data_IF_862123258055
#
_entry.id   IF_862123258055
#
_cell.length_a   1.000
_cell.length_b   1.000
_cell.length_c   1.000
_cell.angle_alpha   90.00
_cell.angle_beta   90.00
_cell.angle_gamma   90.00
#
_symmetry.space_group_name_H-M   'P 1'
#
loop_
_entity.id
_entity.type
_entity.pdbx_description
1 polymer ?
#
# COMPACT_ATOMS: atom_id res chain seq x y z
N UNK A 1 -17.47 35.77 -7.17
CA UNK A 1 -16.68 34.79 -6.29
C UNK A 1 -16.13 35.66 -5.45
N UNK A 2 -15.27 35.37 -4.07
CA UNK A 2 -14.47 35.92 -3.29
C UNK A 2 -13.61 35.33 -2.32
N UNK A 3 -12.60 36.17 -1.68
CA UNK A 3 -11.46 35.43 -0.53
C UNK A 3 -12.25 35.64 0.63
N UNK A 4 -12.41 35.01 1.41
CA UNK A 4 -13.07 35.04 2.57
C UNK A 4 -12.05 34.28 3.79
N UNK A 5 -12.14 34.72 4.80
CA UNK A 5 -11.17 34.40 6.42
C UNK A 5 -11.40 32.72 6.64
N UNK A 6 -10.24 32.24 6.95
CA UNK A 6 -10.26 30.81 6.90
C UNK A 6 -10.75 30.45 8.30
N UNK A 7 -11.81 29.22 8.43
CA UNK A 7 -12.92 29.09 9.57
C UNK A 7 -13.88 30.04 9.69
N UNK A 8 -14.08 31.20 9.44
CA UNK A 8 -14.99 32.31 8.99
C UNK A 8 -15.53 32.80 7.90
N UNK A 9 -16.07 32.03 7.44
CA UNK A 9 -16.23 32.70 5.93
C UNK A 9 -17.46 33.31 5.65
N UNK A 10 -17.85 34.11 6.91
CA UNK A 10 -18.87 35.25 7.16
C UNK A 10 -18.19 36.67 6.84
N UNK A 11 -16.60 36.51 6.93
CA UNK A 11 -16.03 38.18 6.87
C UNK A 11 -14.98 37.77 5.64
N UNK A 12 -15.50 38.99 4.85
CA UNK A 12 -14.63 38.89 2.94
C UNK A 12 -13.20 39.33 3.40
N UNK A 13 -12.56 38.83 2.53
CA UNK A 13 -10.95 39.39 2.80
C UNK A 13 -10.84 40.27 1.21
N UNK A 14 -11.27 39.81 0.26
CA UNK A 14 -11.02 40.30 -1.27
C UNK A 14 -12.08 39.73 -1.71
N UNK A 15 -12.93 41.23 -2.72
CA UNK A 15 -13.63 40.32 -3.85
C UNK A 15 -13.35 40.23 -4.89
N UNK A 16 -13.40 38.81 -6.19
CA UNK A 16 -13.05 38.70 -7.01
C UNK A 16 -13.11 39.35 -8.53
N UNK A 17 -12.98 39.87 -9.29
CA UNK A 17 -13.48 40.60 -10.23
C UNK A 17 -13.90 39.22 -11.03
N UNK A 18 -14.84 39.72 -11.96
CA UNK A 18 -15.64 38.84 -13.08
C UNK A 18 -14.72 37.76 -13.41
N UNK A 19 -13.44 39.09 -14.37
CA UNK A 19 -12.24 38.44 -15.01
C UNK A 19 -11.36 37.02 -14.25
N UNK A 20 -11.48 37.53 -13.17
CA UNK A 20 -10.68 36.77 -11.98
C UNK A 20 -11.36 34.79 -11.93
N UNK A 21 -12.77 35.55 -11.57
CA UNK A 21 -13.95 34.56 -11.55
C UNK A 21 -13.94 33.90 -12.52
N UNK A 22 -14.24 34.04 -13.94
CA UNK A 22 -14.29 33.42 -15.41
C UNK A 22 -12.90 32.62 -15.65
N UNK A 23 -11.70 33.37 -15.19
CA UNK A 23 -10.39 32.97 -15.51
C UNK A 23 -10.41 31.15 -14.74
N UNK A 24 -10.58 31.34 -13.16
CA UNK A 24 -10.51 30.24 -12.48
C UNK A 24 -11.75 29.22 -13.12
N UNK A 25 -12.32 29.41 -13.49
CA UNK A 25 -13.55 28.23 -13.92
C UNK A 25 -13.25 28.20 -14.95
N UNK A 26 -12.28 28.88 -16.14
CA UNK A 26 -11.98 27.97 -17.12
C UNK A 26 -10.74 27.47 -17.31
N UNK A 27 -9.81 28.00 -16.42
CA UNK A 27 -9.04 27.12 -15.73
C UNK A 27 -8.92 25.86 -15.57
N UNK A 28 -9.87 25.25 -14.45
CA UNK A 28 -10.50 24.04 -13.90
C UNK A 28 -11.76 23.67 -14.96
N UNK A 29 -12.09 24.11 -15.97
CA UNK A 29 -13.20 23.65 -16.92
C UNK A 29 -13.03 23.25 -18.20
N UNK A 30 -11.56 23.06 -18.44
CA UNK A 30 -10.41 22.60 -19.42
C UNK A 30 -10.84 24.08 -20.71
N UNK A 31 -11.01 25.00 -20.65
CA UNK A 31 -11.26 26.25 -21.44
C UNK A 31 -10.36 27.43 -21.36
N UNK A 32 -9.29 27.35 -20.56
CA UNK A 32 -8.81 28.40 -20.25
C UNK A 32 -7.43 28.88 -21.50
N UNK A 33 -7.32 30.03 -21.68
CA UNK A 33 -6.38 30.75 -21.95
C UNK A 33 -4.74 30.98 -21.28
N UNK A 34 -4.08 31.31 -21.72
CA UNK A 34 -2.64 31.08 -21.36
C UNK A 34 -2.50 32.57 -20.71
N UNK A 35 -3.42 33.54 -20.79
CA UNK A 35 -3.55 34.82 -20.05
C UNK A 35 -4.61 34.44 -19.12
N UNK A 36 -5.66 33.81 -19.33
CA UNK A 36 -6.84 33.05 -18.12
C UNK A 36 -5.71 32.07 -16.58
N UNK A 37 -5.21 31.49 -17.34
CA UNK A 37 -4.03 30.55 -16.65
C UNK A 37 -3.25 31.56 -15.72
N UNK A 38 -2.43 33.05 -16.44
CA UNK A 38 -1.94 33.64 -15.45
C UNK A 38 -2.87 34.31 -14.20
N UNK A 39 -3.75 35.01 -14.45
CA UNK A 39 -5.21 35.65 -13.78
C UNK A 39 -5.48 34.21 -12.63
N UNK A 40 -5.76 33.11 -12.91
CA UNK A 40 -6.19 32.48 -12.10
C UNK A 40 -5.26 32.15 -10.97
N UNK A 41 -3.77 31.72 -11.22
CA UNK A 41 -2.52 31.52 -10.79
C UNK A 41 -2.35 32.73 -9.83
N UNK A 42 -2.51 33.64 -10.01
CA UNK A 42 -2.58 35.41 -9.69
C UNK A 42 -3.59 34.69 -7.80
N UNK A 43 -4.76 34.60 -8.29
CA UNK A 43 -5.94 34.57 -7.53
C UNK A 43 -5.92 33.80 -6.74
N UNK A 44 -5.33 32.21 -6.83
CA UNK A 44 -4.69 31.24 -5.97
C UNK A 44 -3.61 31.41 -4.91
N UNK A 45 -2.85 32.48 -5.55
CA UNK A 45 -1.50 32.66 -4.71
C UNK A 45 -2.32 34.06 -3.38
N UNK A 46 -2.87 34.94 -3.94
CA UNK A 46 -3.87 35.52 -3.34
C UNK A 46 -4.53 35.16 -2.12
N UNK A 47 -4.89 34.10 -2.93
CA UNK A 47 -5.95 33.66 -1.57
C UNK A 47 -4.95 33.22 -0.61
N UNK A 48 -4.04 32.59 -0.85
CA UNK A 48 -2.97 31.80 0.27
C UNK A 48 -2.32 32.99 0.89
N UNK A 49 -1.50 33.66 0.52
CA UNK A 49 -1.23 34.86 1.22
C UNK A 49 -1.60 35.51 1.87
N UNK A 50 -3.47 36.00 1.94
CA UNK A 50 -4.18 36.23 2.50
C UNK A 50 -4.94 35.17 4.03
N UNK A 51 -4.44 33.64 3.78
CA UNK A 51 -4.50 32.91 4.33
C UNK A 51 -5.78 32.97 4.61
N UNK A 52 -6.28 32.83 3.47
CA UNK A 52 -7.95 32.86 2.85
C UNK A 52 -8.46 31.55 2.06
N UNK A 53 -9.85 31.11 2.03
CA UNK A 53 -10.72 30.33 1.20
C UNK A 53 -11.59 31.48 0.21
N UNK A 54 -11.80 30.56 -1.03
CA UNK A 54 -11.85 31.39 -2.01
C UNK A 54 -13.62 31.01 -2.29
N UNK A 55 -14.56 31.66 -1.47
CA UNK A 55 -16.01 31.01 -1.78
C UNK A 55 -16.42 31.20 -3.40
N UNK A 56 -17.05 30.44 -3.81
CA UNK A 56 -17.82 29.93 -5.30
C UNK A 56 -19.11 30.29 -4.78
N UNK A 57 -19.46 31.36 -6.22
CA UNK A 57 -20.49 31.59 -5.96
C UNK A 57 -21.77 30.98 -7.25
N UNK A 58 -21.28 29.63 -7.50
CA UNK A 58 -22.16 28.81 -8.45
C UNK A 58 -23.59 28.43 -7.48
N UNK A 59 -23.63 28.45 -6.08
CA UNK A 59 -25.17 28.15 -5.51
C UNK A 59 -25.88 29.56 -5.18
N UNK A 60 -27.05 30.00 -5.47
CA UNK A 60 -27.76 30.97 -4.94
C UNK A 60 -28.36 30.73 -3.80
N UNK A 61 -27.33 29.60 -2.64
CA UNK A 61 -28.01 29.28 -1.02
C UNK A 61 -26.98 30.50 -0.10
N UNK A 62 -27.97 30.66 1.48
CA UNK A 62 -27.15 30.62 2.64
C UNK A 62 -25.37 30.52 2.42
N UNK A 63 -25.13 29.10 2.09
CA UNK A 63 -23.78 28.62 2.07
C UNK A 63 -23.63 28.54 1.18
N UNK A 64 -22.01 29.07 0.49
CA UNK A 64 -21.89 28.83 -0.47
C UNK A 64 -20.32 27.88 -0.33
N UNK A 65 -20.23 26.88 -0.95
CA UNK A 65 -18.66 26.56 -1.63
C UNK A 65 -17.72 26.84 -1.07
N UNK A 66 -16.49 26.30 -0.68
CA UNK A 66 -15.06 26.96 -0.49
C UNK A 66 -14.17 25.99 -0.80
N UNK A 67 -13.12 26.91 -1.45
CA UNK A 67 -12.39 26.13 -2.42
C UNK A 67 -10.94 26.47 -1.16
N UNK A 68 -9.89 26.08 -1.13
CA UNK A 68 -8.69 25.89 -0.38
C UNK A 68 -7.92 25.82 -0.69
N UNK A 69 -6.65 27.21 -1.09
CA UNK A 69 -5.84 27.03 -1.77
C UNK A 69 -4.52 25.95 -1.25
N UNK A 70 -4.39 25.44 -2.11
CA UNK A 70 -3.01 24.31 -1.60
C UNK A 70 -1.81 24.50 -2.37
N UNK A 71 -0.59 24.49 -2.28
CA UNK A 71 0.60 24.18 -2.63
C UNK A 71 0.99 22.78 -3.00
N UNK A 72 0.77 22.52 -3.94
CA UNK A 72 1.31 21.26 -4.44
C UNK A 72 2.28 21.17 -5.47
N UNK A 73 3.15 20.72 -5.10
CA UNK A 73 5.20 20.97 -5.59
C UNK A 73 5.17 22.28 -5.77
N UNK A 74 5.18 22.71 -7.09
CA UNK A 74 6.11 24.32 -7.28
C UNK A 74 4.31 24.96 -8.07
N UNK A 75 3.01 24.06 -8.07
CA UNK A 75 1.97 24.59 -8.48
C UNK A 75 1.10 25.27 -7.51
N UNK A 76 0.30 26.38 -7.16
CA UNK A 76 -1.42 26.46 -6.53
C UNK A 76 -2.14 25.88 -7.23
N UNK A 77 -2.88 24.71 -6.46
CA UNK A 77 -3.79 24.28 -6.73
C UNK A 77 -5.13 24.63 -6.04
N UNK A 78 -6.44 24.65 -5.86
CA UNK A 78 -7.53 24.73 -5.17
C UNK A 78 -7.78 23.18 -4.85
N UNK A 79 -8.21 22.95 -3.17
CA UNK A 79 -8.52 21.66 -2.71
C UNK A 79 -9.93 22.04 -1.66
N UNK A 80 -11.17 21.50 -2.66
CA UNK A 80 -12.49 22.12 -1.90
C UNK A 80 -13.03 21.21 -0.56
N UNK A 81 -13.75 22.10 0.19
CA UNK A 81 -13.74 21.82 1.61
C UNK A 81 -15.03 20.83 1.18
N UNK A 82 -14.99 19.95 1.80
CA UNK A 82 -16.31 18.96 2.05
C UNK A 82 -16.63 18.99 3.30
N UNK A 83 -17.74 18.76 3.84
CA UNK A 83 -18.11 18.47 5.33
C UNK A 83 -17.11 17.04 5.72
N UNK A 84 -16.37 17.52 7.15
CA UNK A 84 -15.93 16.11 7.69
C UNK A 84 -16.96 15.58 8.60
N UNK A 85 -16.95 14.31 8.00
CA UNK A 85 -17.93 13.68 8.95
C UNK A 85 -17.07 13.40 10.60
N UNK A 86 -17.89 13.39 11.65
CA UNK A 86 -16.87 13.47 13.07
C UNK A 86 -17.28 14.54 13.76
N UNK A 87 -17.50 15.46 13.81
CA UNK A 87 -18.56 16.38 15.21
C UNK A 87 -19.64 17.00 14.64
N UNK A 88 -20.66 15.81 15.65
CA UNK A 88 -22.01 16.04 16.06
C UNK A 88 -22.49 17.49 16.25
N UNK A 89 -21.73 18.55 16.93
CA UNK A 89 -21.74 19.61 17.33
C UNK A 89 -21.07 20.94 16.98
N UNK A 90 -20.51 21.01 15.71
CA UNK A 90 -19.75 21.60 15.17
C UNK A 90 -20.51 21.54 13.50
N UNK A 91 -20.98 22.46 12.97
CA UNK A 91 -21.02 22.84 11.41
C UNK A 91 -22.15 22.26 10.34
N UNK A 92 -23.12 23.24 10.30
CA UNK A 92 -24.04 23.43 9.35
C UNK A 92 -23.71 22.42 7.79
N UNK A 93 -24.27 21.59 7.32
CA UNK A 93 -23.58 20.60 6.39
C UNK A 93 -23.11 21.89 5.30
N UNK A 94 -21.64 21.96 4.50
CA UNK A 94 -21.29 22.61 4.09
C UNK A 94 -21.76 22.17 2.67
N UNK A 95 -22.29 23.06 1.21
CA UNK A 95 -22.90 22.75 -0.18
C UNK A 95 -22.02 22.00 -0.79
N UNK A 96 -21.92 21.26 -1.81
CA UNK A 96 -21.25 20.93 -3.10
C UNK A 96 -21.15 22.07 -3.82
N UNK A 97 -20.69 22.31 -5.20
CA UNK A 97 -20.71 22.86 -6.42
C UNK A 97 -21.97 22.62 -6.68
N UNK A 98 -22.95 23.48 -7.98
CA UNK A 98 -23.54 22.72 -8.80
C UNK A 98 -22.94 21.82 -9.98
N UNK A 99 -23.99 20.90 -10.75
CA UNK A 99 -23.41 20.38 -11.74
C UNK A 99 -22.82 20.44 -13.02
N UNK A 100 -22.77 21.56 -12.86
CA UNK A 100 -22.65 22.64 -14.28
C UNK A 100 -21.69 23.66 -13.74
N UNK A 101 -21.22 23.09 -12.61
CA UNK A 101 -19.61 24.16 -12.13
C UNK A 101 -18.22 23.25 -12.50
N UNK A 102 -17.32 24.13 -13.11
CA UNK A 102 -15.81 23.24 -13.22
C UNK A 102 -15.45 22.39 -11.59
N UNK A 103 -15.58 23.11 -10.39
CA UNK A 103 -15.55 22.77 -9.08
C UNK A 103 -16.33 21.78 -8.61
N UNK A 104 -17.38 20.86 -9.61
CA UNK A 104 -18.20 19.73 -8.85
C UNK A 104 -17.27 18.99 -8.93
N UNK A 105 -18.10 17.97 -7.93
CA UNK A 105 -17.66 16.64 -7.79
C UNK A 105 -18.89 15.59 -7.43
N UNK A 106 -18.68 14.36 -8.59
CA UNK A 106 -20.13 13.57 -8.17
C UNK A 106 -19.71 12.62 -6.85
N UNK A 107 -20.92 12.85 -5.78
CA UNK A 107 -20.63 12.12 -4.52
C UNK A 107 -19.60 10.98 -4.43
N UNK A 108 -19.42 10.53 -5.62
CA UNK A 108 -18.80 9.21 -5.68
C UNK A 108 -17.43 9.22 -5.75
N UNK A 109 -16.93 10.68 -4.99
CA UNK A 109 -15.18 10.61 -4.67
C UNK A 109 -14.66 10.54 -3.32
N UNK A 110 -15.87 9.30 -2.50
CA UNK A 110 -15.95 8.92 -1.66
C UNK A 110 -14.73 7.32 -2.20
N UNK A 111 -13.69 7.30 -1.70
CA UNK A 111 -12.91 6.06 -2.63
C UNK A 111 -13.95 5.22 -1.81
N UNK A 112 -14.46 4.10 -2.51
CA UNK A 112 -15.64 3.24 -1.90
C UNK A 112 -14.84 2.47 -1.27
N UNK A 113 -15.51 2.52 0.58
CA UNK A 113 -15.42 1.42 1.37
C UNK A 113 -15.31 0.21 1.28
N UNK A 114 -14.30 -0.22 0.84
CA UNK A 114 -14.21 -1.86 0.77
C UNK A 114 -14.98 -1.90 -0.93
N UNK A 115 -13.56 -2.43 -1.94
CA UNK A 115 -13.93 -2.83 -3.29
C UNK A 115 -14.58 -4.47 -3.25
N UNK A 116 -16.17 -3.98 -3.80
CA UNK A 116 -17.16 -5.01 -3.76
C UNK A 116 -16.81 -6.36 -4.58
N UNK A 117 -15.50 -6.32 -5.02
CA UNK A 117 -15.29 -7.15 -6.13
C UNK A 117 -13.89 -8.69 -5.84
N UNK A 118 -14.18 -9.09 -4.56
CA UNK A 118 -12.68 -10.33 -4.21
C UNK A 118 -12.14 -11.27 -5.78
N UNK A 119 -11.39 -9.91 -6.51
CA UNK A 119 -10.84 -10.27 -7.21
C UNK A 119 -9.56 -11.16 -7.02
N UNK A 120 -8.97 -12.64 -7.08
CA UNK A 120 -8.02 -13.43 -6.56
C UNK A 120 -6.74 -12.18 -7.10
N UNK A 121 -5.48 -12.31 -6.10
CA UNK A 121 -4.65 -11.17 -6.38
C UNK A 121 -3.96 -11.74 -7.51
N UNK A 122 -2.94 -10.69 -8.26
CA UNK A 122 -2.12 -10.83 -9.43
C UNK A 122 -1.40 -12.10 -9.19
N UNK A 123 -1.87 -13.00 -10.59
CA UNK A 123 -0.77 -14.08 -11.23
C UNK A 123 0.90 -13.22 -10.70
N UNK A 124 1.59 -14.18 -10.24
CA UNK A 124 3.48 -13.98 -10.68
C UNK A 124 3.74 -13.26 -11.80
N UNK A 125 4.08 -12.28 -12.20
CA UNK A 125 4.74 -11.78 -13.66
C UNK A 125 6.48 -12.67 -13.24
N UNK A 126 6.38 -13.80 -14.06
CA UNK A 126 7.94 -14.76 -13.31
C UNK A 126 8.99 -13.88 -14.43
N UNK A 127 8.73 -12.92 -15.20
CA UNK A 127 9.87 -12.75 -16.33
C UNK A 127 10.60 -11.61 -16.74
N UNK A 128 9.53 -10.40 -15.56
CA UNK A 128 9.78 -9.09 -16.24
C UNK A 128 11.13 -8.84 -14.63
N UNK A 129 12.24 -8.88 -15.40
CA UNK A 129 13.61 -8.24 -14.29
C UNK A 129 13.83 -7.03 -13.77
N UNK A 130 12.67 -6.25 -14.36
CA UNK A 130 12.77 -4.84 -14.29
C UNK A 130 11.67 -4.30 -13.57
N UNK A 131 11.81 -3.56 -12.28
CA UNK A 131 10.81 -2.49 -12.04
C UNK A 131 10.65 -1.37 -11.86
N UNK A 132 9.46 -0.39 -11.84
CA UNK A 132 9.22 0.71 -12.16
C UNK A 132 9.66 1.95 -11.36
N UNK A 133 10.44 2.57 -11.63
CA UNK A 133 10.98 3.66 -11.06
C UNK A 133 9.58 4.94 -11.35
N UNK A 134 9.74 5.94 -10.20
CA UNK A 134 9.03 7.52 -10.60
C UNK A 134 8.97 7.81 -11.92
N UNK A 135 7.58 7.88 -12.60
CA UNK A 135 7.49 8.68 -13.92
C UNK A 135 7.99 9.72 -13.98
N UNK A 136 8.83 10.69 -15.01
CA UNK A 136 8.79 12.04 -14.87
C UNK A 136 7.81 12.90 -14.45
N UNK A 137 8.19 14.29 -13.98
CA UNK A 137 7.09 15.15 -13.36
C UNK A 137 6.79 15.70 -14.60
N UNK A 138 5.51 15.87 -14.89
CA UNK A 138 4.65 16.75 -16.08
C UNK A 138 5.45 18.24 -16.42
N UNK A 139 6.09 18.74 -17.15
CA UNK A 139 5.78 20.07 -17.37
C UNK A 139 5.04 20.85 -17.47
N UNK A 140 4.08 20.16 -18.04
CA UNK A 140 2.32 20.82 -19.06
C UNK A 140 1.26 19.99 -17.88
N UNK A 141 0.36 20.78 -17.40
CA UNK A 141 -1.05 20.08 -17.11
C UNK A 141 -1.84 19.33 -18.67
N UNK A 142 -1.13 19.86 -20.18
CA UNK A 142 -2.07 18.82 -20.97
C UNK A 142 -1.23 18.01 -21.43
N UNK A 143 -0.42 17.18 -21.23
CA UNK A 143 0.43 15.75 -21.09
C UNK A 143 -0.44 15.08 -20.58
N UNK A 144 -1.10 15.05 -19.05
CA UNK A 144 -1.98 14.45 -18.52
C UNK A 144 -2.91 14.20 -19.68
N UNK A 145 -3.81 14.80 -20.43
CA UNK A 145 -4.97 14.28 -21.32
C UNK A 145 -4.61 13.28 -21.95
N UNK A 146 -2.95 12.72 -22.87
CA UNK A 146 -2.68 12.21 -23.57
C UNK A 146 -2.57 10.70 -23.00
N UNK A 147 -2.56 11.35 -21.47
CA UNK A 147 -1.93 9.68 -20.69
C UNK A 147 -3.13 8.89 -20.36
N UNK A 148 -4.48 9.35 -20.89
CA UNK A 148 -5.62 8.38 -21.12
C UNK A 148 -5.31 7.12 -21.58
N UNK A 149 -4.56 6.35 -21.05
CA UNK A 149 -4.43 4.76 -21.52
C UNK A 149 -4.71 4.23 -20.24
N UNK A 150 -6.40 3.79 -20.14
CA UNK A 150 -6.51 3.24 -19.25
C UNK A 150 -6.18 3.15 -17.63
N UNK A 151 -6.65 4.25 -17.16
CA UNK A 151 -6.08 4.00 -15.55
C UNK A 151 -7.97 3.62 -15.21
N UNK A 152 -7.87 2.39 -15.39
CA UNK A 152 -9.08 2.01 -14.45
C UNK A 152 -8.90 2.31 -12.90
N UNK A 153 -10.30 2.92 -12.59
CA UNK A 153 -10.29 2.51 -11.41
C UNK A 153 -9.74 1.83 -10.71
N UNK A 154 -8.81 1.69 -9.80
CA UNK A 154 -7.27 1.12 -9.37
C UNK A 154 -8.03 0.77 -7.92
N UNK A 155 -9.14 -0.79 -8.41
CA UNK A 155 -9.41 -1.46 -7.24
C UNK A 155 -8.74 -1.46 -6.00
N UNK A 156 -9.15 -1.20 -4.98
CA UNK A 156 -8.31 -0.94 -3.49
C UNK A 156 -7.91 -2.51 -2.84
N UNK A 157 -8.32 -3.64 -3.48
CA UNK A 157 -7.61 -5.02 -3.05
C UNK A 157 -6.46 -5.60 -3.67
N UNK A 158 -6.25 -4.92 -4.84
CA UNK A 158 -5.10 -5.36 -5.16
C UNK A 158 -3.61 -4.10 -4.93
N UNK A 159 -2.71 -5.09 -4.44
CA UNK A 159 -1.01 -4.53 -4.48
C UNK A 159 -1.00 -3.57 -5.30
N UNK A 160 -0.53 -1.94 -5.18
CA UNK A 160 0.16 -0.89 -6.01
C UNK A 160 1.31 -0.94 -6.50
N UNK A 161 1.76 -1.06 -7.22
CA UNK A 161 2.99 -1.29 -8.10
C UNK A 161 4.43 -1.41 -7.48
N UNK A 162 4.35 -0.59 -6.30
CA UNK A 162 5.30 -0.79 -5.10
C UNK A 162 5.17 -1.96 -4.31
N UNK A 163 3.96 -2.27 -3.89
CA UNK A 163 2.95 -3.76 -2.94
C UNK A 163 3.77 -4.76 -4.04
N UNK A 164 3.56 -4.95 -5.31
CA UNK A 164 3.98 -5.84 -6.11
C UNK A 164 5.08 -6.08 -6.15
N UNK A 165 5.88 -5.33 -6.56
CA UNK A 165 7.54 -5.26 -6.19
C UNK A 165 8.15 -5.50 -4.83
N UNK A 166 7.25 -5.11 -3.73
CA UNK A 166 7.78 -5.63 -1.96
C UNK A 166 7.75 -7.20 -1.96
N UNK A 167 6.16 -7.48 -2.59
CA UNK A 167 6.29 -9.04 -2.80
C UNK A 167 6.36 -9.48 -3.58
N UNK A 168 7.56 -9.23 -4.59
CA UNK A 168 8.20 -10.06 -5.30
C UNK A 168 9.61 -10.31 -4.71
N UNK A 169 9.75 -9.25 -3.79
CA UNK A 169 11.02 -9.05 -2.83
C UNK A 169 10.95 -10.17 -2.17
N UNK A 170 9.71 -10.08 -1.16
CA UNK A 170 9.28 -11.24 0.06
C UNK A 170 9.35 -12.68 -0.93
N UNK A 171 8.99 -12.68 -2.14
CA UNK A 171 9.13 -14.05 -2.49
C UNK A 171 10.22 -14.61 -2.92
N UNK A 172 10.99 -13.58 -3.85
CA UNK A 172 12.18 -14.36 -4.12
C UNK A 172 13.34 -14.43 -2.94
N UNK A 173 12.94 -13.92 -1.58
CA UNK A 173 14.06 -13.86 -0.77
C UNK A 173 13.14 -15.19 0.28
N UNK A 174 12.44 -15.96 -0.04
CA UNK A 174 11.63 -16.79 0.90
C UNK A 174 11.33 -15.94 2.05
N UNK A 175 10.96 -14.82 2.20
CA UNK A 175 10.08 -14.45 3.04
C UNK A 175 8.71 -14.85 3.45
N UNK A 176 8.53 -14.96 2.91
CA UNK A 176 6.59 -15.77 2.80
C UNK A 176 6.65 -17.10 2.93
N UNK A 177 8.18 -17.74 3.62
CA UNK A 177 8.18 -19.52 4.03
C UNK A 177 9.07 -19.41 5.19
N UNK A 178 8.57 -20.18 6.27
CA UNK A 178 9.10 -20.37 7.21
C UNK A 178 9.64 -22.12 6.74
N UNK A 179 11.13 -22.00 6.95
CA UNK A 179 11.45 -23.32 6.55
C UNK A 179 11.32 -24.21 7.90
N UNK A 180 11.68 -25.84 7.91
CA UNK A 180 11.24 -26.48 8.33
C UNK A 180 12.23 -26.15 9.73
N UNK A 181 12.16 -26.67 11.22
CA UNK A 181 13.41 -26.26 12.14
C UNK A 181 14.30 -27.03 12.51
N UNK A 182 14.40 -27.76 11.59
CA UNK A 182 15.52 -28.93 10.87
C UNK A 182 16.49 -27.89 10.48
N UNK A 183 16.32 -27.39 9.35
CA UNK A 183 17.40 -26.64 9.09
C UNK A 183 17.94 -25.20 9.41
N UNK A 184 17.85 -25.18 11.20
CA UNK A 184 19.00 -23.87 11.45
C UNK A 184 18.88 -23.09 10.87
N UNK A 185 17.90 -22.03 10.55
CA UNK A 185 18.03 -21.09 10.07
C UNK A 185 17.65 -19.49 10.79
N UNK A 186 18.65 -18.85 10.18
CA UNK A 186 18.86 -17.56 11.57
C UNK A 186 17.80 -16.87 11.59
N UNK A 187 16.66 -16.40 11.89
CA UNK A 187 15.85 -15.43 12.27
C UNK A 187 16.07 -14.10 12.56
N UNK A 188 17.33 -13.73 12.45
CA UNK A 188 17.67 -12.17 12.94
C UNK A 188 17.22 -11.46 11.86
N UNK A 189 16.33 -10.06 12.42
CA UNK A 189 16.25 -8.88 11.38
C UNK A 189 17.45 -8.73 10.57
N UNK A 190 18.51 -8.78 11.12
CA UNK A 190 19.85 -8.56 9.98
C UNK A 190 19.32 -9.40 9.11
N UNK A 191 19.39 -10.99 9.36
CA UNK A 191 19.59 -11.66 8.23
C UNK A 191 18.79 -11.54 6.75
N UNK A 192 17.33 -11.51 7.71
CA UNK A 192 16.40 -11.33 6.64
C UNK A 192 16.33 -10.11 5.60
N UNK A 193 16.92 -8.69 6.84
CA UNK A 193 17.23 -7.94 5.25
C UNK A 193 18.43 -7.98 4.77
N UNK A 194 18.87 -9.17 5.13
CA UNK A 194 20.41 -9.17 4.19
C UNK A 194 19.53 -9.99 2.75
N UNK A 195 19.22 -11.24 2.84
CA UNK A 195 18.35 -12.05 2.66
C UNK A 195 17.49 -11.36 1.25
N UNK A 196 16.68 -10.59 1.69
CA UNK A 196 15.73 -9.08 0.92
C UNK A 196 16.98 -8.16 -0.17
N UNK A 197 17.60 -8.07 0.46
CA UNK A 197 19.04 -7.33 -0.13
C UNK A 197 20.08 -7.93 -1.56
N UNK A 198 19.65 -9.60 -1.36
CA UNK A 198 20.25 -10.61 -1.97
C UNK A 198 19.38 -10.55 -3.13
N UNK A 199 18.23 -10.77 -3.17
CA UNK A 199 17.34 -10.78 -4.22
C UNK A 199 16.77 -9.30 -4.70
N UNK A 200 17.18 -8.83 -4.32
CA UNK A 200 16.77 -7.26 -5.02
C UNK A 200 18.07 -7.37 -5.67
N UNK A 201 19.05 -7.94 -5.60
CA UNK A 201 20.17 -7.77 -7.20
C UNK A 201 19.55 -7.91 -8.01
N UNK A 202 19.14 -9.19 -8.28
CA UNK A 202 18.60 -10.01 -9.21
C UNK A 202 17.20 -8.95 -9.98
N UNK A 203 17.04 -8.15 -9.45
CA UNK A 203 15.83 -7.07 -10.16
C UNK A 203 17.00 -5.61 -10.56
N UNK A 204 15.99 -5.05 -11.35
CA UNK A 204 16.49 -4.11 -12.24
C UNK A 204 15.82 -3.02 -12.01
N UNK A 205 16.45 -1.42 -12.00
CA UNK A 205 15.59 -0.26 -11.99
C UNK A 205 15.60 0.02 -13.55
N UNK A 206 17.34 0.08 -13.84
CA UNK A 206 17.31 0.51 -14.86
C UNK A 206 18.58 -0.37 -15.58
N UNK A 207 18.58 -0.45 -16.58
CA UNK A 207 20.09 -1.34 -17.43
C UNK A 207 21.33 -1.41 -16.97
N UNK A 208 22.01 -0.28 -16.28
CA UNK A 208 23.39 -0.10 -15.27
C UNK A 208 22.56 -0.61 -13.75
N UNK A 209 21.75 -0.36 -13.41
CA UNK A 209 21.87 -0.16 -12.00
C UNK A 209 20.62 -1.08 -11.22
N UNK A 210 20.94 -2.41 -10.69
CA UNK A 210 20.30 -3.12 -9.80
C UNK A 210 19.33 -2.54 -8.75
N UNK A 211 17.83 -3.05 -8.22
CA UNK A 211 17.32 -2.24 -6.87
C UNK A 211 18.14 -2.05 -5.82
N UNK A 212 18.94 -3.24 -5.67
CA UNK A 212 20.08 -3.75 -4.20
C UNK A 212 20.73 -1.94 -4.62
N UNK A 213 21.54 -1.80 -6.02
CA UNK A 213 22.01 -0.61 -5.82
C UNK A 213 21.62 1.13 -5.23
N UNK A 214 20.14 1.12 -5.52
CA UNK A 214 19.38 1.42 -5.33
C UNK A 214 18.63 1.69 -3.95
N UNK A 215 18.90 0.95 -3.66
CA UNK A 215 18.04 0.59 -2.00
C UNK A 215 18.42 0.69 -0.72
N UNK A 216 17.94 1.26 0.39
CA UNK A 216 18.61 1.54 1.25
C UNK A 216 17.71 0.75 2.49
N UNK A 217 18.05 0.07 3.36
CA UNK A 217 17.63 -0.93 4.46
C UNK A 217 18.11 0.11 6.13
N UNK A 218 18.50 1.68 6.08
CA UNK A 218 18.71 1.64 7.19
C UNK A 218 18.00 3.85 6.93
N UNK A 219 17.31 3.64 7.75
CA UNK A 219 16.07 4.77 8.20
C UNK A 219 17.04 6.07 8.05
N UNK A 220 18.40 5.81 9.03
CA UNK A 220 19.34 7.27 9.03
C UNK A 220 19.81 7.57 7.38
N UNK A 221 19.75 6.85 6.72
CA UNK A 221 20.26 7.24 5.30
C UNK A 221 19.33 8.00 4.38
N UNK A 222 18.12 8.14 4.43
CA UNK A 222 17.25 9.19 4.20
C UNK A 222 17.14 10.88 4.47
N UNK A 223 17.90 11.01 6.13
CA UNK A 223 18.23 12.21 6.21
C UNK A 223 19.70 12.51 5.97
N UNK A 224 20.88 11.90 5.51
CA UNK A 224 22.13 12.13 5.44
C UNK A 224 22.42 11.93 4.25
N UNK A 225 22.32 12.98 3.56
CA UNK A 225 22.83 13.65 2.22
C UNK A 225 24.14 12.88 1.82
N UNK A 226 24.89 12.94 2.84
CA UNK A 226 26.50 12.39 2.25
C UNK A 226 25.93 11.03 2.69
N UNK A 227 25.39 10.66 2.72
CA UNK A 227 25.36 8.53 3.13
C UNK A 227 25.59 8.19 1.73
N UNK A 228 25.92 6.21 1.77
CA UNK A 228 26.29 5.18 1.26
C UNK A 228 25.40 5.61 0.01
N UNK A 229 23.82 5.56 0.33
CA UNK A 229 23.07 5.41 -0.53
C UNK A 229 22.27 6.16 -1.44
N UNK A 230 22.69 7.55 -0.94
CA UNK A 230 22.25 9.02 -1.54
C UNK A 230 23.48 9.14 -2.52
N UNK A 231 24.33 8.82 -1.71
CA UNK A 231 25.65 8.58 -3.19
C UNK A 231 26.05 8.19 -3.89
N UNK A 232 25.22 6.86 -4.06
CA UNK A 232 24.76 5.73 -5.01
C UNK A 232 23.73 6.67 -6.17
N UNK A 233 22.38 6.51 -5.47
CA UNK A 233 21.57 7.44 -6.66
C UNK A 233 22.63 8.91 -7.15
N UNK A 234 23.05 9.77 -6.40
CA UNK A 234 24.08 10.53 -7.12
C UNK A 234 24.85 10.22 -8.24
N UNK A 235 25.33 9.24 -8.26
CA UNK A 235 26.39 8.44 -8.88
C UNK A 235 25.28 7.79 -10.08
N UNK A 236 24.21 7.56 -10.10
CA UNK A 236 23.05 7.15 -10.83
C UNK A 236 22.35 7.83 -11.97
N UNK A 237 22.85 9.23 -11.53
CA UNK A 237 22.16 10.18 -12.22
C UNK A 237 22.24 10.75 -13.68
N UNK A 238 23.48 10.29 -14.62
CA UNK A 238 23.48 10.41 -15.77
C UNK A 238 22.68 9.31 -16.38
N UNK A 239 22.73 8.15 -16.18
CA UNK A 239 21.82 6.99 -16.36
C UNK A 239 20.21 7.16 -16.93
N UNK A 240 19.89 7.86 -15.89
CA UNK A 240 18.12 8.22 -15.98
C UNK A 240 17.84 9.05 -17.23
N UNK A 241 16.73 8.04 -17.69
CA UNK A 241 16.10 8.39 -19.04
C UNK A 241 15.46 9.56 -18.30
N UNK A 242 14.84 10.53 -19.52
CA UNK A 242 14.36 12.09 -19.41
C UNK A 242 12.54 11.27 -19.26
N UNK A 243 12.42 10.73 -19.30
CA UNK A 243 10.56 9.95 -19.12
C UNK A 243 10.93 9.46 -17.48
N UNK A 244 11.91 9.50 -16.75
CA UNK A 244 11.99 9.14 -15.30
C UNK A 244 12.18 9.69 -14.41
N UNK A 245 12.19 9.78 -13.21
CA UNK A 245 12.73 10.70 -12.10
C UNK A 245 13.58 9.36 -11.73
N UNK A 246 15.05 10.58 -11.37
CA UNK A 246 16.27 9.56 -10.06
C UNK A 246 15.15 9.18 -9.06
N UNK A 247 14.83 7.85 -9.24
CA UNK A 247 14.13 7.14 -7.94
C UNK A 247 15.18 6.39 -7.12
N UNK A 248 15.02 7.04 -5.57
CA UNK A 248 15.34 5.39 -4.75
C UNK A 248 14.90 4.79 -4.14
N UNK A 249 15.12 3.67 -3.20
CA UNK A 249 14.23 3.00 -2.94
C UNK A 249 14.33 2.85 -1.22
N UNK A 250 13.65 2.76 -0.49
CA UNK A 250 14.18 2.60 1.11
C UNK A 250 13.10 1.45 1.11
N UNK A 251 13.58 -0.04 2.36
CA UNK A 251 13.00 -0.65 2.94
C UNK A 251 13.29 -0.99 4.09
N UNK A 252 12.16 -0.95 4.92
CA UNK A 252 11.93 -0.42 6.23
C UNK A 252 11.16 -1.48 7.21
N UNK A 253 12.30 -2.21 7.98
CA UNK A 253 11.18 -2.48 9.52
C UNK A 253 10.70 -1.41 10.22
N UNK A 254 9.19 -1.29 10.31
CA UNK A 254 8.11 -0.32 10.39
C UNK A 254 7.44 -0.15 11.99
N UNK A 255 7.45 0.24 12.92
CA UNK A 255 6.56 -0.33 14.10
C UNK A 255 5.02 0.36 13.69
N UNK A 256 5.06 1.60 13.60
CA UNK A 256 3.72 1.76 12.90
C UNK A 256 3.54 2.77 11.69
N UNK A 257 2.30 2.83 10.83
CA UNK A 257 2.48 3.81 9.70
C UNK A 257 1.11 4.78 9.73
N UNK A 258 0.78 5.81 9.36
CA UNK A 258 -0.26 6.62 9.07
C UNK A 258 -0.29 6.59 7.53
N UNK A 259 -1.74 7.46 7.16
CA UNK A 259 -1.98 7.77 5.64
C UNK A 259 -0.57 8.39 5.06
N UNK A 260 0.25 9.02 5.57
CA UNK A 260 1.26 9.79 4.71
C UNK A 260 2.63 9.89 5.41
N UNK A 261 2.72 8.83 6.83
CA UNK A 261 4.13 8.62 7.60
C UNK A 261 4.04 7.22 7.68
N UNK A 262 5.35 6.60 7.59
CA UNK A 262 6.41 5.46 8.14
C UNK A 262 6.97 5.87 9.38
N UNK A 263 6.92 5.07 10.27
CA UNK A 263 7.62 5.30 11.31
C UNK A 263 8.79 3.74 11.53
N UNK A 264 9.68 3.79 11.16
CA UNK A 264 10.81 2.95 11.25
C UNK A 264 11.40 2.78 12.64
N UNK A 265 11.31 1.23 12.50
CA UNK A 265 11.63 0.37 13.98
C UNK A 265 13.35 1.37 14.49
N UNK A 266 13.94 1.95 13.68
CA UNK A 266 15.40 2.30 13.53
C UNK A 266 15.75 3.63 13.86
N UNK A 267 14.63 4.21 13.91
CA UNK A 267 14.26 6.02 14.40
C UNK A 267 13.68 6.64 15.15
N UNK A 268 13.89 7.56 15.88
CA UNK A 268 12.49 8.11 16.36
C UNK A 268 12.07 9.44 15.45
N UNK A 269 12.13 9.15 14.28
CA UNK A 269 11.64 10.52 13.40
C UNK A 269 10.68 9.29 12.48
N UNK A 270 9.54 10.39 12.29
CA UNK A 270 8.95 9.81 10.59
C UNK A 270 9.68 10.10 9.39
N UNK A 271 9.29 9.22 8.42
CA UNK A 271 9.57 9.65 7.21
C UNK A 271 7.97 9.87 6.61
N UNK A 272 8.14 11.21 6.42
CA UNK A 272 6.60 11.60 5.90
C UNK A 272 6.67 11.58 4.43
N UNK A 273 5.54 10.78 3.58
CA UNK A 273 5.25 10.66 2.60
C UNK A 273 4.42 11.66 1.85
N UNK A 274 4.90 12.55 0.75
CA UNK A 274 4.21 13.03 -0.12
C UNK A 274 2.69 12.50 -0.63
N UNK A 275 2.58 11.31 -0.91
CA UNK A 275 1.41 10.54 -1.20
C UNK A 275 1.20 9.86 0.14
N UNK A 276 0.21 8.63 -0.71
CA UNK A 276 -0.52 8.32 0.35
C UNK A 276 0.40 6.97 0.99
N UNK A 277 0.73 6.09 2.31
CA UNK A 277 1.15 5.00 2.30
C UNK A 277 -0.39 4.36 2.09
N UNK A 278 0.46 3.29 1.41
CA UNK A 278 -0.65 1.79 1.03
C UNK A 278 -0.69 1.05 1.95
N UNK A 279 -1.52 0.22 2.00
CA UNK A 279 -1.68 -0.77 3.10
C UNK A 279 -2.97 -1.83 2.44
N UNK A 280 -2.51 -3.43 2.90
CA UNK A 280 -3.51 -4.26 2.63
C UNK A 280 -5.21 -3.47 3.73
N UNK A 281 -6.57 -3.93 3.39
CA UNK A 281 -7.50 -3.34 3.61
C UNK A 281 -8.06 -4.01 4.35
N UNK A 282 -7.30 -5.42 5.24
CA UNK A 282 -8.17 -6.15 5.90
C UNK A 282 -7.90 -6.21 7.20
N UNK A 283 -9.06 -6.51 7.65
CA UNK A 283 -9.02 -6.82 9.84
C UNK A 283 -8.59 -5.15 10.20
N UNK A 284 -8.64 -5.16 11.42
CA UNK A 284 -8.73 -4.22 12.10
C UNK A 284 -7.21 -2.76 11.82
N UNK A 285 -7.42 -1.92 11.74
CA UNK A 285 -6.31 -0.75 11.71
C UNK A 285 -5.30 -1.08 12.33
N UNK A 286 -6.06 -0.77 13.28
CA UNK A 286 -5.27 -0.74 15.08
C UNK A 286 -4.09 -1.60 15.32
N UNK A 287 -4.44 -2.93 15.07
CA UNK A 287 -3.75 -4.16 15.06
C UNK A 287 -3.28 -4.86 13.82
N UNK A 288 -2.83 -3.66 12.43
CA UNK A 288 -2.20 -4.35 11.87
C UNK A 288 -0.63 -4.36 11.77
N UNK A 289 -0.01 -3.54 12.92
CA UNK A 289 1.40 -3.27 12.61
C UNK A 289 1.95 -4.72 13.36
N UNK A 290 3.46 -4.92 13.75
CA UNK A 290 4.12 -4.10 12.72
C UNK A 290 4.44 -4.68 11.34
N UNK A 291 5.41 -3.74 10.42
CA UNK A 291 5.14 -3.29 8.70
C UNK A 291 6.27 -3.72 8.85
N UNK A 292 6.81 -4.26 7.35
CA UNK A 292 7.64 -3.86 6.53
C UNK A 292 7.20 -2.98 5.04
N UNK A 293 7.98 -2.07 5.49
CA UNK A 293 7.40 -0.71 4.63
C UNK A 293 8.55 -0.46 3.17
N UNK A 294 7.80 -0.38 2.01
CA UNK A 294 8.69 -0.03 0.56
C UNK A 294 8.47 1.24 0.54
N UNK A 295 8.93 2.30 0.53
CA UNK A 295 9.09 3.86 0.01
C UNK A 295 10.23 3.81 -1.48
N UNK A 296 9.20 4.62 -2.33
CA UNK A 296 10.53 5.56 -3.25
C UNK A 296 10.63 7.08 -2.82
N UNK A 297 11.54 7.53 -3.50
CA UNK A 297 12.59 8.60 -2.58
C UNK A 297 12.81 9.34 -4.23
N UNK A 298 12.58 10.51 -4.22
CA UNK A 298 13.29 11.57 -5.00
C UNK A 298 13.94 12.76 -4.44
N UNK A 299 14.35 13.47 -5.57
CA UNK A 299 15.35 14.62 -5.19
C UNK A 299 14.16 15.94 -5.11
N UNK A 300 13.02 16.27 -5.59
CA UNK A 300 12.65 17.34 -5.66
C UNK A 300 12.42 17.49 -7.57
N UNK A 301 12.10 18.59 -7.95
CA UNK A 301 11.74 18.63 -9.52
C UNK A 301 12.54 19.09 -10.09
N UNK A 302 13.43 19.44 -9.28
CA UNK A 302 15.16 20.02 -10.11
C UNK A 302 15.85 18.74 -9.96
N UNK A 303 15.52 18.01 -9.55
CA UNK A 303 16.60 16.43 -9.27
C UNK A 303 17.63 17.10 -8.10
N UNK A 304 17.65 17.83 -7.61
CA UNK A 304 18.98 19.09 -6.74
C UNK A 304 18.74 18.92 -5.19
N UNK A 305 17.00 18.32 -4.71
CA UNK A 305 16.58 18.61 -3.77
C UNK A 305 16.85 17.76 -2.57
N UNK A 306 16.67 17.79 -1.09
CA UNK A 306 16.90 16.95 -0.28
C UNK A 306 15.76 15.69 -0.82
N UNK A 307 16.35 14.50 -0.40
CA UNK A 307 15.32 13.15 -0.31
C UNK A 307 14.09 13.94 0.48
N UNK A 308 12.89 13.11 -0.65
CA UNK A 308 11.80 13.43 -0.49
C UNK A 308 11.19 11.84 -0.48
N UNK A 309 10.78 11.74 0.43
CA UNK A 309 9.55 10.21 0.50
C UNK A 309 7.60 10.51 -0.73
N UNK A 310 8.09 9.56 -1.79
CA UNK A 310 6.80 10.15 -2.96
C UNK A 310 5.60 9.56 -2.40
N UNK A 311 6.03 7.93 -2.12
CA UNK A 311 4.61 7.06 -2.10
C UNK A 311 5.51 5.88 -1.44
N UNK A 312 4.62 5.22 -0.61
CA UNK A 312 5.01 4.07 0.37
C UNK A 312 4.01 2.58 0.19
N UNK A 313 4.27 2.02 -0.02
CA UNK A 313 3.48 0.59 0.64
C UNK A 313 3.70 -0.16 1.50
N UNK A 314 2.89 -0.19 2.86
CA UNK A 314 3.64 -0.85 3.93
C UNK A 314 2.74 -2.22 4.24
N UNK A 315 3.84 -3.62 3.53
CA UNK A 315 3.22 -4.64 4.37
C UNK A 315 3.35 -5.19 5.98
N UNK A 316 1.67 -5.63 6.25
CA UNK A 316 2.06 -6.23 7.65
C UNK A 316 2.84 -7.51 7.63
N UNK A 317 3.49 -7.41 9.03
CA UNK A 317 4.41 -8.50 8.85
C UNK A 317 3.76 -9.34 10.34
N UNK A 318 4.57 -10.28 10.33
CA UNK A 318 4.40 -11.12 11.48
C UNK A 318 4.93 -10.64 13.25
N UNK A 319 5.82 -10.14 13.53
CA UNK A 319 6.99 -9.13 13.88
C UNK A 319 8.39 -9.13 12.90
N UNK A 320 9.00 -8.53 13.97
CA UNK A 320 10.94 -7.99 13.58
C UNK A 320 11.73 -9.06 13.63
N UNK A 321 11.40 -10.51 14.24
CA UNK A 321 12.34 -11.83 14.02
C UNK A 321 11.65 -12.74 12.88
N UNK A 322 10.36 -11.76 12.73
CA UNK A 322 9.70 -13.00 11.22
C UNK A 322 8.97 -11.92 10.65
N UNK A 323 9.88 -11.64 9.42
CA UNK A 323 9.34 -10.55 8.27
C UNK A 323 8.15 -11.76 7.53
N UNK A 324 7.62 -12.50 7.94
CA UNK A 324 6.68 -13.38 7.47
C UNK A 324 5.43 -12.74 7.10
N UNK A 325 4.83 -12.72 5.61
CA UNK A 325 3.79 -11.74 5.71
C UNK A 325 2.66 -11.52 5.97
N UNK A 326 1.60 -10.78 6.59
CA UNK A 326 0.65 -11.31 6.98
C UNK A 326 -0.79 -10.31 6.40
N UNK A 327 -1.95 -10.62 6.45
CA UNK A 327 -2.79 -9.15 5.35
C UNK A 327 -4.29 -8.91 7.00
N UNK A 328 -3.78 -9.30 8.40
CA UNK A 328 -5.20 -9.01 9.29
C UNK A 328 -4.34 -9.45 10.49
N UNK A 329 -5.03 -9.39 11.68
CA UNK A 329 -4.57 -9.40 12.98
C UNK A 329 -5.41 -10.72 13.49
N UNK A 330 -6.43 -11.42 12.92
CA UNK A 330 -6.66 -12.86 12.72
C UNK A 330 -5.50 -13.75 12.04
N UNK A 331 -5.46 -13.63 10.94
CA UNK A 331 -4.01 -13.45 9.73
C UNK A 331 -2.74 -14.24 11.20
N UNK A 332 -2.25 -12.83 11.71
CA UNK A 332 -0.99 -13.15 12.70
C UNK A 332 -1.29 -13.94 14.00
N UNK A 333 -3.02 -14.29 14.38
CA UNK A 333 -3.19 -15.43 15.17
C UNK A 333 -3.11 -16.91 14.33
N UNK A 334 -3.82 -17.02 13.59
CA UNK A 334 -3.55 -18.21 13.09
C UNK A 334 -2.07 -18.36 12.71
N UNK A 335 -1.15 -17.33 12.32
CA UNK A 335 0.41 -17.79 12.27
C UNK A 335 1.28 -17.85 13.66
N UNK A 336 0.11 -17.58 14.62
CA UNK A 336 0.74 -18.16 15.82
C UNK A 336 0.62 -19.63 16.17
N UNK A 337 -0.44 -20.00 16.03
CA UNK A 337 -1.06 -21.47 15.89
C UNK A 337 -0.40 -22.32 15.08
N UNK A 338 0.22 -21.92 13.75
CA UNK A 338 1.01 -22.64 12.84
C UNK A 338 2.54 -22.22 13.25
N UNK A 339 2.83 -21.71 14.15
CA UNK A 339 4.57 -21.92 14.40
C UNK A 339 4.82 -22.32 15.83
N UNK A 340 3.53 -22.46 16.52
CA UNK A 340 3.53 -23.68 17.24
C UNK A 340 3.39 -24.94 17.15
N UNK A 341 2.42 -24.81 16.22
CA UNK A 341 2.05 -26.40 15.45
C UNK A 341 3.69 -26.67 14.48
N UNK A 342 4.56 -26.01 14.48
CA UNK A 342 5.69 -26.50 13.84
C UNK A 342 6.61 -26.99 15.34
N UNK A 343 6.72 -26.08 15.74
CA UNK A 343 7.60 -26.15 16.98
C UNK A 343 7.07 -27.50 17.86
N UNK A 344 5.87 -27.85 18.08
CA UNK A 344 5.11 -29.22 18.93
C UNK A 344 5.57 -30.44 18.07
N UNK A 345 4.89 -30.04 16.77
CA UNK A 345 5.40 -31.81 15.96
C UNK A 345 6.82 -31.92 15.64
N UNK A 346 7.78 -30.85 15.78
CA UNK A 346 9.33 -31.31 15.74
C UNK A 346 9.72 -31.72 17.23
N UNK A 347 9.32 -31.32 18.26
CA UNK A 347 9.23 -32.11 19.42
C UNK A 347 9.01 -33.92 19.53
N UNK A 348 8.11 -33.48 18.91
CA UNK A 348 7.31 -34.74 19.13
C UNK A 348 7.23 -35.80 17.98
N UNK A 349 7.61 -35.47 17.00
CA UNK A 349 7.94 -36.48 15.71
C UNK A 349 8.83 -35.58 15.02
N UNK A 350 10.41 -35.30 15.86
CA UNK A 350 11.70 -34.77 15.04
C UNK A 350 11.93 -35.26 13.23
N UNK A 351 11.51 -36.35 12.96
CA UNK A 351 11.97 -36.80 11.31
C UNK A 351 10.64 -36.38 10.43
N UNK A 352 9.15 -35.54 11.36
CA UNK A 352 8.33 -34.71 10.42
C UNK A 352 9.35 -33.03 9.77
N UNK A 353 9.23 -33.33 8.89
CA UNK A 353 9.33 -31.48 8.31
C UNK A 353 8.60 -30.99 7.86
N UNK A 354 8.25 -30.10 8.25
CA UNK A 354 6.89 -28.40 7.57
C UNK A 354 7.02 -27.47 7.65
N UNK A 355 6.91 -27.28 6.33
CA UNK A 355 7.45 -25.65 6.02
C UNK A 355 5.96 -25.19 5.72
N UNK A 356 6.05 -24.10 5.99
CA UNK A 356 5.33 -23.17 6.63
C UNK A 356 5.20 -21.98 5.12
N UNK A 357 4.08 -22.29 4.03
CA UNK A 357 4.36 -20.71 3.13
C UNK A 357 3.21 -19.95 3.30
N UNK A 358 3.23 -18.66 3.02
CA UNK A 358 2.13 -17.63 2.73
C UNK A 358 2.21 -17.06 1.38
N UNK A 359 1.03 -18.22 0.32
CA UNK A 359 1.17 -17.66 -1.26
C UNK A 359 1.00 -16.14 -1.31
N UNK A 360 1.94 -15.06 -2.01
CA UNK A 360 1.48 -13.79 -2.42
C UNK A 360 1.08 -13.90 -3.39
N UNK A 361 0.89 -14.61 -4.33
CA UNK A 361 0.71 -14.60 -5.58
C UNK A 361 -0.44 -16.01 -5.65
N UNK A 362 -1.19 -15.38 -6.57
CA UNK A 362 -1.98 -16.58 -6.90
C UNK A 362 -1.89 -17.85 -7.67
N UNK A 363 -2.01 -19.04 -7.15
CA UNK A 363 -1.81 -20.43 -8.01
C UNK A 363 -2.65 -21.12 -9.03
N UNK A 364 -2.05 -21.29 -10.10
CA UNK A 364 -3.25 -21.94 -10.75
C UNK A 364 -3.38 -23.28 -10.86
N UNK A 365 -4.72 -23.45 -10.86
CA UNK A 365 -5.13 -24.68 -10.72
C UNK A 365 -6.03 -24.89 -12.35
N UNK A 366 -6.85 -26.36 -12.45
CA UNK A 366 -7.43 -26.82 -13.64
C UNK A 366 -9.09 -25.87 -13.62
N UNK A 367 -9.35 -25.87 -12.08
CA UNK A 367 -10.79 -24.69 -11.99
C UNK A 367 -10.32 -23.34 -12.30
N UNK A 368 -9.31 -23.07 -12.26
CA UNK A 368 -8.60 -21.70 -12.26
C UNK A 368 -7.93 -21.01 -11.15
N UNK A 369 -7.25 -19.81 -11.03
CA UNK A 369 -6.45 -19.57 -10.16
C UNK A 369 -7.17 -19.35 -8.57
N UNK A 370 -6.25 -19.87 -7.65
CA UNK A 370 -6.51 -19.69 -6.15
C UNK A 370 -5.62 -19.13 -5.67
N UNK A 371 -5.46 -18.59 -4.37
CA UNK A 371 -4.53 -18.79 -3.57
C UNK A 371 -4.79 -18.51 -1.90
N UNK A 372 -4.45 -19.29 -1.63
CA UNK A 372 -4.72 -20.32 -0.12
C UNK A 372 -4.18 -19.64 1.18
N UNK A 373 -4.68 -19.20 2.00
CA UNK A 373 -4.18 -18.20 3.32
C UNK A 373 -2.29 -18.87 3.73
N UNK A 374 -2.29 -20.24 3.44
CA UNK A 374 -1.31 -20.87 4.03
C UNK A 374 -1.11 -21.79 2.93
N UNK A 375 0.11 -22.58 3.08
CA UNK A 375 0.25 -24.12 2.37
C UNK A 375 1.02 -24.32 3.54
N UNK A 376 0.83 -25.37 4.29
CA UNK A 376 1.70 -26.38 4.79
C UNK A 376 2.61 -27.60 3.85
N UNK A 377 3.75 -28.19 3.50
CA UNK A 377 4.56 -28.76 3.02
C UNK A 377 4.94 -30.00 3.94
N UNK A 378 4.54 -30.96 4.24
CA UNK A 378 5.00 -31.71 5.58
C UNK A 378 5.78 -33.05 4.33
N UNK A 379 6.42 -33.38 5.38
CA UNK A 379 7.26 -34.64 4.18
C UNK A 379 7.92 -35.33 5.74
N UNK A 380 7.88 -36.74 5.71
CA UNK A 380 7.86 -37.67 6.89
C UNK A 380 9.14 -38.99 6.57
N UNK A 381 10.12 -38.99 6.72
CA UNK A 381 11.62 -39.70 6.48
C UNK A 381 11.79 -39.88 4.91
N UNK A 382 11.70 -40.95 3.93
CA UNK A 382 11.63 -40.95 3.10
C UNK A 382 10.36 -41.03 2.40
N UNK A 383 9.32 -40.70 2.82
CA UNK A 383 7.73 -40.77 2.62
C UNK A 383 7.68 -39.42 1.56
N UNK A 384 6.64 -39.31 0.30
CA UNK A 384 5.97 -38.28 -0.37
C UNK A 384 5.60 -37.04 0.34
N UNK A 385 5.84 -35.80 -0.27
CA UNK A 385 5.62 -34.44 0.60
C UNK A 385 4.28 -34.36 0.78
N UNK A 386 3.37 -34.36 1.58
CA UNK A 386 2.34 -34.28 1.80
C UNK A 386 1.96 -32.21 1.71
N UNK A 387 1.08 -32.13 0.57
CA UNK A 387 0.98 -30.36 0.59
C UNK A 387 -0.58 -30.20 0.88
N UNK A 388 -0.74 -29.62 1.97
CA UNK A 388 -1.83 -29.26 3.12
C UNK A 388 -2.41 -28.20 2.90
N UNK A 389 -3.56 -27.52 2.82
CA UNK A 389 -4.09 -26.23 2.69
C UNK A 389 -4.57 -25.96 3.80
N UNK A 390 -4.35 -24.73 4.77
CA UNK A 390 -4.87 -23.76 5.85
C UNK A 390 -5.48 -22.82 5.08
N UNK A 391 -7.09 -22.35 5.65
CA UNK A 391 -7.50 -21.22 5.43
C UNK A 391 -8.07 -20.75 6.53
N UNK A 392 -7.99 -19.23 6.12
CA UNK A 392 -8.36 -18.64 7.57
C UNK A 392 -9.55 -17.62 7.49
N UNK A 393 -10.70 -18.14 7.92
CA UNK A 393 -11.90 -17.02 7.56
C UNK A 393 -12.10 -16.16 8.62
N UNK A 394 -11.42 -14.55 8.72
CA UNK A 394 -11.33 -13.45 10.02
C UNK A 394 -12.67 -13.05 9.47
N UNK A 395 -13.65 -13.02 8.49
CA UNK A 395 -14.41 -12.00 8.33
C UNK A 395 -16.05 -13.20 7.91
N UNK A 396 -17.20 -12.98 8.20
CA UNK A 396 -18.15 -13.42 7.66
C UNK A 396 -19.03 -12.84 7.18
N UNK A 397 -18.34 -12.10 6.09
CA UNK A 397 -19.69 -11.49 5.13
C UNK A 397 -20.71 -12.17 4.47
N UNK A 398 -21.65 -12.24 3.76
CA UNK A 398 -22.00 -12.69 2.88
C UNK A 398 -21.27 -13.18 1.59
N UNK A 399 -20.40 -11.82 1.41
CA UNK A 399 -19.53 -11.36 -0.01
C UNK A 399 -18.55 -12.60 0.03
N UNK A 400 -17.83 -12.23 1.29
CA UNK A 400 -16.65 -13.21 1.67
C UNK A 400 -16.83 -14.99 1.70
N UNK A 401 -18.16 -14.81 1.87
CA UNK A 401 -19.00 -16.26 1.42
C UNK A 401 -18.52 -16.86 0.55
N UNK A 402 -19.79 -16.04 -0.60
CA UNK A 402 -20.07 -16.25 -1.98
C UNK A 402 -18.72 -16.67 -2.75
N UNK A 403 -17.59 -15.50 -2.31
CA UNK A 403 -16.41 -15.09 -3.06
C UNK A 403 -15.71 -16.97 -2.56
N UNK A 404 -15.53 -17.50 -1.06
CA UNK A 404 -14.91 -18.55 -0.66
C UNK A 404 -15.57 -19.69 -1.45
N UNK A 405 -16.97 -19.68 -1.86
CA UNK A 405 -17.76 -21.10 -2.21
C UNK A 405 -17.30 -21.07 -3.56
N UNK A 406 -16.52 -20.25 -4.24
CA UNK A 406 -16.28 -20.40 -5.75
C UNK A 406 -14.86 -20.77 -5.17
N UNK A 407 -14.16 -20.13 -4.61
CA UNK A 407 -12.24 -20.59 -4.89
C UNK A 407 -11.65 -22.06 -3.77
N UNK A 408 -12.70 -22.25 -2.91
CA UNK A 408 -12.37 -23.47 -2.20
C UNK A 408 -12.36 -24.67 -2.86
N UNK A 409 -13.19 -24.75 -4.17
CA UNK A 409 -13.27 -26.63 -4.89
C UNK A 409 -11.70 -26.13 -5.60
N UNK A 410 -11.26 -24.81 -5.60
CA UNK A 410 -9.67 -24.73 -6.52
C UNK A 410 -9.07 -25.33 -5.72
N UNK A 411 -9.13 -24.55 -4.31
CA UNK A 411 -7.90 -24.57 -3.49
C UNK A 411 -7.85 -26.35 -2.81
N UNK A 412 -9.11 -26.75 -2.93
CA UNK A 412 -9.10 -28.29 -2.87
C UNK A 412 -8.57 -29.27 -3.91
N UNK A 413 -7.96 -28.59 -5.13
CA UNK A 413 -7.62 -29.27 -6.44
C UNK A 413 -5.79 -29.31 -5.63
N UNK A 414 -5.40 -28.03 -4.77
CA UNK A 414 -3.90 -28.42 -4.26
C UNK A 414 -3.30 -29.34 -3.18
N UNK A 415 -4.57 -29.46 -2.41
CA UNK A 415 -4.36 -30.45 -1.69
C UNK A 415 -5.48 -30.64 -0.06
N UNK A 416 -5.65 -31.46 0.76
CA UNK A 416 -6.53 -31.22 1.78
C UNK A 416 -6.36 -30.20 2.79
N UNK A 417 -7.91 -29.42 2.89
CA UNK A 417 -7.61 -27.95 3.60
C UNK A 417 -8.10 -28.33 5.00
N UNK A 418 -7.64 -27.64 5.52
CA UNK A 418 -8.25 -27.21 7.03
C UNK A 418 -8.64 -25.23 7.49
N UNK A 419 -9.64 -25.45 8.07
CA UNK A 419 -10.61 -24.22 8.24
C UNK A 419 -10.76 -23.57 9.45
N UNK A 420 -10.42 -22.36 9.26
CA UNK A 420 -9.73 -22.04 11.17
C UNK A 420 -10.72 -20.67 10.93
N UNK A 421 -11.50 -20.49 11.77
CA UNK A 421 -12.93 -19.41 12.19
C UNK A 421 -12.29 -18.74 13.40
N UNK A 422 -12.37 -17.47 13.80
CA UNK A 422 -12.21 -16.60 15.11
C UNK A 422 -12.30 -17.60 16.23
N UNK A 423 -14.01 -17.86 15.96
CA UNK A 423 -14.35 -18.71 17.05
C UNK A 423 -13.15 -20.32 17.78
N UNK A 424 -12.88 -20.29 16.93
CA UNK A 424 -11.69 -21.34 16.72
C UNK A 424 -9.92 -21.52 17.48
N UNK A 425 -10.18 -19.72 17.82
CA UNK A 425 -8.83 -18.93 18.11
C UNK A 425 -9.47 -18.34 19.68
N UNK A 426 -10.55 -18.87 19.88
CA UNK A 426 -10.71 -18.27 21.33
C UNK A 426 -10.80 -18.59 22.37
N UNK A 427 -10.38 -18.06 23.59
CA UNK A 427 -9.96 -18.81 24.64
C UNK A 427 -9.96 -20.14 24.89
N UNK A 428 -11.71 -20.49 24.74
CA UNK A 428 -12.30 -21.56 25.36
C UNK A 428 -11.72 -22.72 24.23
N UNK A 429 -11.57 -22.92 22.90
CA UNK A 429 -11.19 -23.42 21.82
C UNK A 429 -9.87 -23.80 21.23
N UNK A 430 -8.88 -22.86 21.58
CA UNK A 430 -7.72 -22.85 21.17
C UNK A 430 -6.96 -24.00 20.93
N UNK A 431 -6.83 -24.74 22.33
CA UNK A 431 -6.63 -25.73 22.51
C UNK A 431 -7.11 -27.33 22.10
N UNK A 432 -8.57 -27.28 21.54
CA UNK A 432 -8.72 -28.35 21.16
C UNK A 432 -8.60 -28.04 19.69
N UNK A 433 -8.10 -26.68 19.08
CA UNK A 433 -8.39 -26.32 17.75
C UNK A 433 -6.64 -26.97 17.62
N UNK A 434 -5.84 -26.72 18.18
CA UNK A 434 -4.46 -26.87 17.85
C UNK A 434 -4.38 -28.49 17.95
N UNK A 435 -4.82 -29.51 19.04
CA UNK A 435 -4.97 -30.59 19.15
C UNK A 435 -5.83 -31.46 17.76
N UNK A 436 -6.84 -30.55 17.56
CA UNK A 436 -7.52 -31.19 15.86
C UNK A 436 -6.47 -30.91 14.80
N UNK A 437 -5.73 -30.15 14.86
CA UNK A 437 -4.70 -29.44 13.48
C UNK A 437 -3.83 -30.43 13.51
N UNK A 438 -2.76 -30.54 14.85
CA UNK A 438 -1.83 -32.00 15.01
C UNK A 438 -2.00 -33.34 14.24
N UNK A 439 -4.00 -33.98 15.14
CA UNK A 439 -4.01 -35.25 14.41
C UNK A 439 -4.19 -34.74 13.06
N UNK A 440 -4.71 -34.27 12.34
CA UNK A 440 -5.02 -33.45 11.08
C UNK A 440 -3.79 -33.57 10.50
N UNK A 441 -2.77 -32.89 10.65
CA UNK A 441 -1.15 -33.06 9.83
C UNK A 441 -0.46 -34.36 9.93
N UNK A 442 -0.60 -35.12 11.25
CA UNK A 442 0.00 -36.89 10.87
C UNK A 442 -1.00 -37.33 10.23
N UNK A 443 -2.43 -37.44 10.74
CA UNK A 443 -3.44 -38.37 9.50
C UNK A 443 -3.22 -37.98 7.92
N UNK A 444 -2.72 -36.89 7.45
CA UNK A 444 -2.42 -36.44 6.01
C UNK A 444 -1.22 -36.94 5.89
N UNK A 445 -0.18 -36.55 6.39
CA UNK A 445 1.27 -37.02 6.17
C UNK A 445 1.43 -38.67 5.83
N UNK A 446 0.18 -39.47 6.78
CA UNK A 446 0.29 -40.67 6.71
C UNK A 446 0.09 -41.60 5.50
N UNK A 447 -1.00 -40.74 4.80
CA UNK A 447 -1.92 -41.25 3.87
C UNK A 447 -0.77 -41.18 2.56
N UNK A 448 0.09 -40.14 2.27
CA UNK A 448 1.28 -40.03 1.50
C UNK A 448 2.27 -40.92 1.46
#
# INVERSE_FOLDING_TARGET
MRIVVRNGPAHCLAELTEEEAAALRAWYGDAASNADKAIALAVIRQAKVMNGWIECDCLAGRFQPLLAPIRQEHTYTLRRLTSKDEDPLRHEERPNHTSTCPFHVDKDATPALIDRSYHIRPLRKTDQSYIDALPAIPDRLADVANHEINRSTERNDRPSRLGGILWRLLDDAGMNAVPPLQDDHDPSLRNQLSELRAAARHLRVLRTWSLNALLSTWAADYWASGSRWQRLLETSRPDWPGTLRRTGFMLLFAKSVSAQAIMPASSSRSIEVLGKVRQPLRGDPAHRGPFLGLLNVDFGDDDEGPARAVQAYAQPVYNGDTLFPVESGFERDVCHLLFWLQGSLFESIPDLRIKITKPLFAIETPLGPCRPDFILEATYKDHGTAILIIEAFGMETEEYRDAKDKTVPRMKHLGPMFSIFPQDLGEANAQNTAKRLQEWVIEKVRHV
#
